data_IF_928911969945
#
_entry.id   IF_928911969945
#
_cell.length_a   1.000
_cell.length_b   1.000
_cell.length_c   1.000
_cell.angle_alpha   90.00
_cell.angle_beta   90.00
_cell.angle_gamma   90.00
#
_symmetry.space_group_name_H-M   'P 1'
#
loop_
_entity.id
_entity.type
_entity.pdbx_description
1 polymer ?
#
# COMPACT_ATOMS: atom_id res chain seq x y z
N UNK A 1 14.15 -1.71 14.80
CA UNK A 1 12.93 -1.85 13.91
C UNK A 1 14.33 -2.90 13.25
N UNK A 2 13.95 -4.34 12.86
CA UNK A 2 14.34 -5.00 11.85
C UNK A 2 13.89 -4.69 10.65
N UNK A 3 14.23 -4.05 9.29
CA UNK A 3 13.76 -4.35 8.37
C UNK A 3 14.46 -5.39 7.63
N UNK A 4 13.68 -6.46 6.90
CA UNK A 4 13.93 -7.40 5.58
C UNK A 4 13.79 -7.03 4.43
N UNK A 5 14.67 -6.89 3.96
CA UNK A 5 14.07 -6.54 2.23
C UNK A 5 14.57 -7.76 1.53
N UNK A 6 13.00 -7.85 1.37
CA UNK A 6 13.61 -9.46 -0.09
C UNK A 6 14.14 -8.85 -1.20
N UNK A 7 15.21 -9.18 -1.42
CA UNK A 7 15.38 -8.26 -3.17
C UNK A 7 14.65 -9.02 -4.38
N UNK A 8 13.84 -8.01 -4.90
CA UNK A 8 13.39 -8.08 -6.01
C UNK A 8 14.27 -9.22 -6.97
N UNK A 9 13.64 -10.51 -7.75
CA UNK A 9 14.50 -11.21 -8.93
C UNK A 9 15.51 -10.80 -9.84
N UNK A 10 16.49 -10.48 -9.97
CA UNK A 10 17.19 -10.17 -11.22
C UNK A 10 17.54 -11.36 -11.81
N UNK A 11 17.11 -11.43 -13.11
CA UNK A 11 17.35 -12.55 -13.97
C UNK A 11 19.24 -13.04 -13.77
N UNK A 12 19.72 -12.72 -13.13
CA UNK A 12 21.53 -12.44 -13.16
C UNK A 12 21.71 -13.94 -12.63
N UNK A 13 21.99 -14.76 -12.96
CA UNK A 13 22.86 -15.88 -12.76
C UNK A 13 22.22 -16.95 -11.89
N UNK A 14 21.41 -17.66 -12.12
CA UNK A 14 21.13 -19.12 -11.63
C UNK A 14 22.13 -20.36 -11.67
N UNK A 15 23.38 -19.78 -10.69
CA UNK A 15 24.30 -20.96 -10.69
C UNK A 15 24.36 -20.29 -9.32
N UNK A 16 23.88 -21.42 -8.31
CA UNK A 16 24.04 -22.14 -7.10
C UNK A 16 22.62 -22.07 -5.64
N UNK A 17 22.47 -23.11 -5.70
CA UNK A 17 21.14 -23.43 -4.79
C UNK A 17 20.44 -22.04 -3.76
N UNK A 18 19.79 -21.46 -4.58
CA UNK A 18 18.74 -20.72 -4.28
C UNK A 18 17.55 -21.23 -3.88
N UNK A 19 16.23 -21.62 -2.44
CA UNK A 19 15.51 -22.32 -2.87
C UNK A 19 14.08 -21.67 -3.34
N UNK A 20 14.50 -20.39 -4.19
CA UNK A 20 13.63 -19.76 -4.88
C UNK A 20 13.74 -20.74 -6.41
N UNK A 21 12.81 -20.94 -6.49
CA UNK A 21 11.97 -21.77 -7.85
C UNK A 21 11.81 -20.68 -8.94
N UNK A 22 12.29 -20.75 -10.40
CA UNK A 22 11.48 -19.54 -11.33
C UNK A 22 9.89 -20.27 -11.00
N UNK A 23 9.02 -19.15 -10.67
CA UNK A 23 7.65 -19.14 -10.63
C UNK A 23 7.26 -18.69 -12.35
N UNK A 24 6.77 -20.05 -13.19
CA UNK A 24 5.55 -19.92 -14.10
C UNK A 24 4.63 -18.61 -14.09
N UNK A 25 5.18 -17.68 -14.08
CA UNK A 25 4.33 -16.67 -13.92
C UNK A 25 4.14 -16.25 -15.38
N UNK A 26 2.84 -16.51 -15.28
CA UNK A 26 1.50 -16.61 -16.64
C UNK A 26 1.80 -14.72 -16.91
N UNK A 27 2.09 -14.22 -16.00
CA UNK A 27 2.12 -12.63 -16.40
C UNK A 27 2.97 -11.81 -14.88
N UNK A 28 4.27 -11.11 -15.28
CA UNK A 28 4.96 -10.12 -14.22
C UNK A 28 4.29 -9.27 -13.41
N UNK A 29 3.01 -8.69 -14.27
CA UNK A 29 2.22 -8.02 -13.22
C UNK A 29 1.60 -9.21 -11.70
N UNK A 30 1.82 -10.59 -11.86
CA UNK A 30 1.61 -11.49 -10.69
C UNK A 30 2.41 -11.43 -9.80
N UNK A 31 3.50 -11.03 -9.79
CA UNK A 31 5.06 -11.14 -9.20
C UNK A 31 4.76 -10.74 -7.61
N UNK A 32 3.82 -10.08 -7.15
CA UNK A 32 3.43 -9.68 -6.21
C UNK A 32 2.49 -10.53 -5.14
N UNK A 33 1.83 -11.60 -5.80
CA UNK A 33 0.70 -12.57 -5.33
C UNK A 33 2.39 -14.02 -4.67
N UNK A 34 3.27 -13.94 -5.42
CA UNK A 34 4.18 -14.58 -4.56
C UNK A 34 4.66 -14.45 -3.24
N UNK A 35 4.76 -13.13 -2.85
CA UNK A 35 4.89 -12.89 -1.36
C UNK A 35 4.27 -13.42 -0.41
N UNK A 36 3.15 -13.99 -0.94
CA UNK A 36 1.69 -14.74 0.11
C UNK A 36 2.44 -15.56 1.13
N UNK A 37 3.04 -16.44 0.11
CA UNK A 37 3.87 -17.74 0.77
C UNK A 37 4.87 -17.26 1.97
N UNK A 38 5.36 -16.28 1.46
CA UNK A 38 6.41 -16.06 2.35
C UNK A 38 5.63 -15.16 4.04
N UNK A 39 4.76 -14.11 3.56
CA UNK A 39 4.13 -13.44 4.32
C UNK A 39 3.20 -14.15 5.62
N UNK A 40 2.51 -15.96 5.17
CA UNK A 40 2.11 -16.65 5.80
C UNK A 40 3.33 -17.18 6.88
N UNK A 41 4.24 -17.77 6.37
CA UNK A 41 5.29 -17.98 7.33
C UNK A 41 5.75 -16.74 8.25
N UNK A 42 5.79 -15.64 7.88
CA UNK A 42 5.68 -14.55 8.62
C UNK A 42 5.34 -14.52 9.86
N UNK A 43 3.73 -14.72 9.46
CA UNK A 43 2.76 -14.64 10.16
C UNK A 43 2.45 -15.79 11.01
N UNK A 44 3.22 -16.98 10.91
CA UNK A 44 3.21 -17.87 12.02
C UNK A 44 4.19 -17.77 12.66
N UNK A 45 5.13 -17.32 12.26
CA UNK A 45 6.54 -17.09 12.93
C UNK A 45 6.53 -16.76 14.91
N UNK A 46 5.13 -15.81 14.83
CA UNK A 46 4.84 -15.29 16.03
C UNK A 46 6.22 -14.90 16.74
N UNK A 47 6.85 -13.46 15.84
CA UNK A 47 7.74 -12.80 16.09
C UNK A 47 7.26 -11.83 17.19
N UNK A 48 7.49 -11.83 18.68
CA UNK A 48 7.57 -10.96 19.40
C UNK A 48 8.20 -9.11 19.25
N UNK A 49 8.35 -9.75 17.95
CA UNK A 49 9.29 -8.36 18.01
C UNK A 49 8.22 -6.92 17.29
N UNK A 50 8.46 -6.04 17.16
CA UNK A 50 7.73 -4.98 16.88
C UNK A 50 8.21 -4.61 15.31
N UNK A 51 7.96 -5.70 13.95
CA UNK A 51 8.11 -5.11 12.85
C UNK A 51 7.08 -5.11 11.98
N UNK A 52 7.49 -4.57 10.83
CA UNK A 52 7.37 -4.00 9.59
C UNK A 52 7.03 -4.70 8.24
N UNK A 53 6.23 -5.38 7.81
CA UNK A 53 6.40 -5.85 6.58
C UNK A 53 6.00 -4.82 5.43
N UNK A 54 6.87 -4.80 4.53
CA UNK A 54 7.16 -3.75 3.36
C UNK A 54 6.86 -4.40 2.07
N UNK A 55 5.72 -4.73 1.69
CA UNK A 55 5.64 -4.67 0.23
C UNK A 55 5.48 -3.46 -0.90
N UNK A 56 6.51 -3.44 -1.68
CA UNK A 56 6.70 -2.04 -2.25
C UNK A 56 6.20 -2.56 -4.29
N UNK A 57 6.19 -1.89 -4.94
CA UNK A 57 5.88 -1.90 -6.57
C UNK A 57 7.51 -1.40 -6.29
N UNK A 58 8.33 -2.00 -7.96
CA UNK A 58 9.86 -1.85 -7.72
C UNK A 58 10.15 -0.17 -8.33
N UNK A 59 9.19 0.77 -8.38
CA UNK A 59 8.96 1.69 -8.81
C UNK A 59 8.66 3.10 -7.93
N UNK A 60 7.89 2.61 -6.89
CA UNK A 60 7.68 3.02 -5.59
C UNK A 60 8.46 2.88 -4.18
N UNK A 61 9.88 4.02 -4.14
CA UNK A 61 10.50 3.98 -3.12
C UNK A 61 9.61 4.77 -2.01
N UNK A 62 9.90 4.10 -1.07
CA UNK A 62 10.34 4.71 0.25
C UNK A 62 10.72 5.44 1.05
N UNK A 63 11.46 6.33 1.84
CA UNK A 63 11.85 7.13 2.29
C UNK A 63 11.78 6.86 3.77
N UNK A 64 12.38 7.22 4.71
CA UNK A 64 12.17 7.23 6.06
C UNK A 64 11.11 8.85 6.50
N UNK A 65 10.82 9.72 5.67
CA UNK A 65 9.48 10.17 6.12
C UNK A 65 8.25 9.70 6.35
N UNK A 66 8.60 9.18 4.68
CA UNK A 66 7.17 8.10 5.03
C UNK A 66 6.92 7.12 5.59
N UNK A 67 7.89 6.24 6.40
CA UNK A 67 7.89 5.71 7.32
C UNK A 67 7.24 6.04 8.76
N UNK A 68 8.33 7.14 9.16
CA UNK A 68 7.69 7.86 10.22
C UNK A 68 6.26 8.15 10.45
N UNK A 69 6.10 8.79 9.11
CA UNK A 69 4.26 9.34 8.80
C UNK A 69 3.36 8.29 9.07
N UNK A 70 4.07 6.84 8.43
CA UNK A 70 2.70 6.07 8.73
C UNK A 70 3.04 5.56 10.03
N UNK A 71 3.73 5.34 11.06
CA UNK A 71 4.07 4.74 12.32
C UNK A 71 3.57 5.77 13.27
N UNK A 72 3.47 6.88 13.37
CA UNK A 72 2.96 7.67 13.93
C UNK A 72 1.53 8.19 14.18
N UNK A 73 0.71 7.93 12.96
CA UNK A 73 -0.50 7.84 12.27
C UNK A 73 -1.26 6.65 12.53
N UNK A 74 -0.48 5.30 12.67
CA UNK A 74 -1.26 3.63 12.32
C UNK A 74 -1.93 3.64 13.59
N UNK A 75 -1.18 4.32 14.53
CA UNK A 75 -2.21 3.62 16.14
C UNK A 75 -3.96 4.63 16.03
N UNK A 76 -3.30 6.18 15.64
CA UNK A 76 -4.60 6.80 15.94
C UNK A 76 -5.67 6.17 14.73
N UNK A 77 -5.32 6.08 13.53
CA UNK A 77 -6.19 5.12 12.41
C UNK A 77 -6.66 4.28 13.06
N UNK A 78 -6.24 3.00 13.89
CA UNK A 78 -6.32 1.68 14.09
C UNK A 78 -7.76 1.95 14.74
N UNK A 79 -7.78 3.18 15.41
CA UNK A 79 -9.15 3.18 16.39
C UNK A 79 -10.31 3.20 15.43
N UNK A 80 -10.70 3.71 14.40
CA UNK A 80 -11.54 3.85 13.74
C UNK A 80 -11.36 2.45 12.33
N UNK A 81 -10.35 1.44 12.49
CA UNK A 81 -10.17 0.30 11.84
C UNK A 81 -9.38 1.43 10.53
N UNK A 82 -8.92 2.25 10.30
CA UNK A 82 -8.16 2.69 8.93
C UNK A 82 -6.70 2.08 9.38
N UNK A 83 -6.37 2.12 7.79
CA UNK A 83 -5.10 2.24 7.84
C UNK A 83 -4.28 3.35 6.96
N UNK A 84 -2.67 4.29 7.71
CA UNK A 84 -2.67 5.05 7.13
C UNK A 84 -2.14 4.81 5.51
N UNK A 85 -2.27 5.25 4.57
CA UNK A 85 -1.71 5.05 3.11
C UNK A 85 -0.37 6.14 2.73
N UNK A 86 -0.63 6.04 1.34
CA UNK A 86 0.25 7.00 0.41
C UNK A 86 -0.39 7.43 -0.77
N UNK A 87 -0.04 8.58 -1.57
CA UNK A 87 -0.46 9.11 -2.70
C UNK A 87 0.68 9.18 -3.47
N UNK A 88 0.50 8.54 -4.30
CA UNK A 88 1.93 8.65 -5.78
C UNK A 88 1.89 10.20 -6.53
N UNK A 89 2.87 10.38 -6.48
CA UNK A 89 2.78 11.35 -7.86
C UNK A 89 4.26 10.73 -8.70
N UNK A 90 3.96 11.83 -10.05
CA UNK A 90 4.85 11.40 -11.29
C UNK A 90 5.06 12.96 -11.27
N UNK A 91 6.75 12.69 -11.98
CA UNK A 91 7.04 14.45 -12.77
C UNK A 91 6.21 14.28 -13.88
N UNK A 92 5.40 15.24 -14.16
CA UNK A 92 5.04 15.30 -15.98
C UNK A 92 6.86 15.88 -16.51
N UNK A 93 6.34 15.28 -18.14
CA UNK A 93 6.97 15.06 -19.19
C UNK A 93 7.79 16.57 -19.36
N UNK A 94 6.91 17.73 -19.01
CA UNK A 94 7.99 19.13 -18.74
C UNK A 94 9.06 19.22 -18.26
N UNK A 95 8.86 17.80 -16.90
CA UNK A 95 10.00 18.04 -15.73
C UNK A 95 9.72 19.61 -14.20
N UNK A 96 8.45 20.27 -14.92
CA UNK A 96 7.91 21.44 -14.10
C UNK A 96 6.55 21.06 -12.72
N UNK A 97 5.93 20.25 -13.09
CA UNK A 97 5.14 19.96 -12.59
C UNK A 97 4.84 18.60 -11.83
N UNK A 98 4.63 17.98 -10.90
CA UNK A 98 4.01 16.98 -9.76
C UNK A 98 2.56 16.44 -10.34
N UNK A 99 2.20 15.36 -10.82
CA UNK A 99 0.93 15.05 -11.07
C UNK A 99 0.49 14.02 -10.02
N UNK A 100 -0.80 13.74 -9.29
CA UNK A 100 -1.01 12.43 -8.90
C UNK A 100 -1.24 11.94 -9.47
N UNK A 101 -0.86 10.73 -9.50
CA UNK A 101 -0.90 9.51 -10.47
C UNK A 101 -2.73 8.36 -10.14
N UNK A 102 -2.79 8.49 -8.90
CA UNK A 102 -4.14 7.23 -8.17
C UNK A 102 -5.29 8.11 -8.18
N UNK A 103 -5.31 9.30 -9.17
CA UNK A 103 -5.96 10.39 -8.59
C UNK A 103 -6.74 10.42 -10.19
N UNK A 104 -7.66 9.69 -10.88
CA UNK A 104 -7.80 9.40 -12.12
C UNK A 104 -8.43 10.56 -12.70
N UNK A 105 -9.22 11.51 -11.80
CA UNK A 105 -10.09 12.11 -12.25
C UNK A 105 -10.46 13.47 -10.77
N UNK A 106 -10.30 14.82 -11.16
CA UNK A 106 -10.57 15.91 -10.34
C UNK A 106 -12.18 15.70 -11.01
N UNK A 107 -13.05 15.53 -11.43
CA UNK A 107 -14.53 15.14 -11.51
C UNK A 107 -15.22 15.62 -10.19
N UNK A 108 -15.97 16.92 -10.41
CA UNK A 108 -16.47 17.53 -8.96
C UNK A 108 -17.45 16.07 -8.44
N UNK A 109 -17.77 15.54 -8.90
CA UNK A 109 -18.59 14.28 -8.08
C UNK A 109 -17.77 13.26 -8.01
N UNK A 110 -16.52 13.07 -8.44
CA UNK A 110 -15.54 12.12 -7.45
C UNK A 110 -15.35 13.26 -6.60
N UNK A 111 -14.51 14.35 -6.10
CA UNK A 111 -14.20 14.96 -5.46
C UNK A 111 -15.09 15.45 -4.16
N UNK A 112 -16.55 15.55 -4.34
CA UNK A 112 -17.49 15.30 -3.71
C UNK A 112 -17.34 13.76 -2.62
N UNK A 113 -17.33 12.77 -3.31
CA UNK A 113 -16.69 11.73 -2.47
C UNK A 113 -15.88 11.16 -1.41
N UNK A 114 -14.77 12.56 -1.72
CA UNK A 114 -13.83 12.47 -0.45
C UNK A 114 -14.29 12.78 0.63
N UNK A 115 -13.69 12.06 1.91
CA UNK A 115 -14.02 12.38 3.18
C UNK A 115 -13.24 13.21 3.88
N UNK A 116 -13.24 14.22 4.43
CA UNK A 116 -12.11 14.54 5.04
C UNK A 116 -12.97 14.67 6.40
N UNK A 117 -12.19 14.32 7.74
CA UNK A 117 -12.41 13.66 9.27
C UNK A 117 -11.26 14.01 10.00
N UNK A 118 -11.63 14.48 11.00
CA UNK A 118 -10.22 14.40 12.42
C UNK A 118 -10.42 13.62 13.64
N UNK A 119 -9.17 13.18 14.01
CA UNK A 119 -9.02 12.08 14.98
C UNK A 119 -8.06 13.20 15.86
N UNK A 120 -7.98 13.23 17.32
CA UNK A 120 -6.65 13.45 17.80
C UNK A 120 -6.14 14.32 17.41
N UNK A 121 -6.62 15.47 17.08
CA UNK A 121 -6.15 16.87 16.60
C UNK A 121 -5.38 16.97 15.20
N UNK A 122 -5.53 15.64 14.63
CA UNK A 122 -5.04 15.58 13.21
C UNK A 122 -5.85 15.43 12.27
N UNK A 123 -5.88 15.78 11.52
CA UNK A 123 -6.93 16.03 10.23
C UNK A 123 -6.34 15.01 8.70
N UNK A 124 -7.83 13.94 8.45
CA UNK A 124 -7.48 12.74 7.51
C UNK A 124 -8.16 13.10 5.94
N UNK A 125 -7.82 12.76 5.31
CA UNK A 125 -8.59 12.49 3.96
C UNK A 125 -8.92 11.17 3.43
N UNK A 126 -9.80 10.64 3.21
CA UNK A 126 -10.17 9.45 2.63
C UNK A 126 -10.73 10.12 0.92
N UNK A 127 -9.38 9.35 0.39
CA UNK A 127 -9.65 9.17 -1.17
C UNK A 127 -10.65 7.75 -1.82
N UNK A 128 -11.36 7.28 -2.29
CA UNK A 128 -12.24 6.44 -2.58
C UNK A 128 -11.24 5.85 -3.33
N UNK A 129 -10.91 4.32 -3.48
CA UNK A 129 -10.25 3.08 -4.29
C UNK A 129 -8.26 3.32 -4.51
N UNK A 130 -8.23 4.77 -3.73
CA UNK A 130 -6.67 5.16 -4.13
C UNK A 130 -5.90 3.22 -4.12
N UNK A 131 -4.95 3.87 -5.45
CA UNK A 131 -4.23 2.54 -5.58
C UNK A 131 -2.96 3.43 -5.24
N UNK A 132 -2.14 2.66 -4.30
CA UNK A 132 -1.00 3.57 -3.54
C UNK A 132 0.55 2.20 -3.94
N UNK A 133 0.47 1.16 -4.47
CA UNK A 133 1.14 0.41 -5.02
C UNK A 133 2.39 -0.01 -3.51
N UNK A 134 2.01 0.24 -2.59
CA UNK A 134 2.28 0.18 -0.93
C UNK A 134 1.71 -0.60 -0.29
N UNK A 135 1.77 -1.84 0.35
CA UNK A 135 1.70 -2.36 1.52
C UNK A 135 2.51 -2.06 2.91
N UNK A 136 2.16 -1.56 3.96
CA UNK A 136 2.83 -1.78 4.84
C UNK A 136 1.77 -2.27 5.99
N UNK A 137 2.51 -2.96 6.84
CA UNK A 137 1.59 -4.05 7.59
C UNK A 137 2.64 -4.21 9.11
N UNK A 138 1.90 -4.31 10.34
CA UNK A 138 2.03 -4.40 11.29
C UNK A 138 1.94 -6.11 11.39
N UNK A 139 2.52 -6.28 12.91
CA UNK A 139 2.23 -7.37 13.08
C UNK A 139 0.63 -7.94 13.16
N UNK A 140 -0.33 -6.92 13.45
CA UNK A 140 -1.78 -7.58 13.80
C UNK A 140 -2.46 -7.19 12.42
N UNK A 141 -2.00 -6.24 11.36
CA UNK A 141 -2.00 -5.81 9.77
C UNK A 141 -1.98 -7.36 9.51
N UNK A 142 -0.85 -7.76 9.70
CA UNK A 142 -0.36 -8.82 8.63
C UNK A 142 -1.42 -10.09 9.06
N UNK A 143 -1.52 -10.51 10.59
CA UNK A 143 -2.49 -11.74 10.90
C UNK A 143 -3.58 -11.46 10.10
N UNK A 144 -4.36 -10.41 10.07
CA UNK A 144 -5.76 -9.85 9.63
C UNK A 144 -5.43 -10.29 8.05
N UNK A 145 -4.13 -10.13 7.52
CA UNK A 145 -4.50 -9.71 5.72
C UNK A 145 -4.16 -11.68 5.42
N UNK A 146 -3.64 -12.18 6.01
CA UNK A 146 -3.26 -13.74 5.80
C UNK A 146 -4.84 -14.82 6.24
N UNK A 147 -5.47 -13.99 6.87
CA UNK A 147 -6.89 -14.60 6.87
C UNK A 147 -8.02 -13.96 6.22
N UNK A 148 -7.82 -13.15 5.79
CA UNK A 148 -8.40 -12.22 4.87
C UNK A 148 -8.72 -12.62 3.38
N UNK A 149 -10.24 -11.88 2.47
CA UNK A 149 -9.90 -12.44 0.98
C UNK A 149 -8.87 -11.49 0.57
N UNK A 150 -8.70 -10.75 0.70
CA UNK A 150 -7.47 -9.62 0.08
C UNK A 150 -6.35 -10.89 -0.21
N UNK A 151 -5.89 -11.92 0.95
CA UNK A 151 -4.42 -12.26 0.55
C UNK A 151 -4.76 -13.79 0.02
N UNK A 152 -5.90 -14.06 -0.98
CA UNK A 152 -6.55 -15.00 -1.69
C UNK A 152 -6.43 -14.40 -3.22
N UNK A 153 -5.88 -14.79 -4.47
CA UNK A 153 -5.78 -14.62 -5.54
C UNK A 153 -6.97 -14.44 -6.21
N UNK A 154 -7.97 -15.37 -5.51
CA UNK A 154 -8.89 -15.66 -6.68
C UNK A 154 -10.54 -14.82 -5.73
N UNK A 155 -10.56 -15.05 -3.97
CA UNK A 155 -11.34 -14.55 -3.66
C UNK A 155 -11.12 -12.98 -3.29
N UNK A 156 -9.71 -12.67 -3.71
CA UNK A 156 -9.64 -10.84 -4.16
C UNK A 156 -11.17 -10.41 -4.45
N UNK A 157 -11.27 -11.25 -6.09
CA UNK A 157 -12.51 -10.48 -7.05
C UNK A 157 -13.27 -9.82 -6.25
N UNK A 158 -13.76 -10.46 -5.20
CA UNK A 158 -15.14 -9.83 -4.42
C UNK A 158 -14.93 -9.13 -3.79
N UNK A 159 -13.58 -8.26 -3.59
CA UNK A 159 -13.55 -7.08 -2.78
C UNK A 159 -13.40 -5.48 -3.74
N UNK A 160 -12.74 -6.04 -4.77
CA UNK A 160 -12.86 -4.58 -5.63
C UNK A 160 -13.23 -5.09 -7.02
N UNK A 161 -13.56 -4.36 -7.85
CA UNK A 161 -13.55 -4.75 -9.61
C UNK A 161 -12.36 -4.48 -10.17
N UNK A 162 -10.96 -4.27 -9.51
CA UNK A 162 -9.39 -4.37 -9.99
C UNK A 162 -9.18 -5.56 -10.44
N UNK A 163 -8.43 -5.26 -11.86
CA UNK A 163 -7.71 -6.52 -12.50
C UNK A 163 -6.70 -7.27 -11.23
N UNK A 164 -6.29 -8.34 -11.42
CA UNK A 164 -5.85 -9.00 -10.83
C UNK A 164 -4.13 -8.65 -10.25
N UNK A 165 -3.73 -7.49 -11.29
CA UNK A 165 -2.34 -7.54 -11.09
C UNK A 165 -2.11 -6.21 -9.85
N UNK A 166 -3.33 -5.42 -10.13
CA UNK A 166 -4.01 -4.14 -9.32
C UNK A 166 -4.21 -4.84 -7.90
N UNK A 167 -4.96 -6.23 -7.77
CA UNK A 167 -5.48 -6.76 -6.46
C UNK A 167 -4.26 -7.01 -5.62
N UNK A 168 -3.11 -7.35 -6.49
CA UNK A 168 -1.73 -7.78 -5.48
C UNK A 168 -1.23 -6.77 -5.06
N UNK A 169 -1.36 -5.65 -5.04
CA UNK A 169 -1.12 -4.45 -4.45
C UNK A 169 -1.85 -3.86 -3.45
N UNK A 170 -3.02 -4.43 -3.28
CA UNK A 170 -3.98 -3.85 -2.72
C UNK A 170 -4.09 -3.81 -1.04
N UNK A 171 -3.38 -4.80 -0.12
CA UNK A 171 -3.59 -5.10 0.75
C UNK A 171 -4.61 -5.49 1.60
N UNK A 172 -5.29 -4.23 2.79
CA UNK A 172 -6.12 -4.58 3.27
C UNK A 172 -7.38 -3.60 2.98
N UNK A 173 -7.01 -3.02 2.00
CA UNK A 173 -8.01 -1.58 2.05
C UNK A 173 -9.32 -1.96 1.55
N UNK A 174 -10.16 -2.85 1.26
CA UNK A 174 -11.06 -3.00 1.13
C UNK A 174 -11.70 -4.50 2.24
N UNK A 175 -10.66 -4.60 3.17
CA UNK A 175 -10.96 -5.84 3.77
C UNK A 175 -11.76 -4.81 5.45
N UNK A 176 -13.01 -5.41 5.97
CA UNK A 176 -13.41 -5.11 7.00
C UNK A 176 -13.44 -3.47 7.18
N UNK A 177 -13.66 -2.90 5.97
CA UNK A 177 -14.08 -1.35 5.59
C UNK A 177 -15.25 -1.09 6.87
N UNK A 178 -15.18 -0.43 7.86
CA UNK A 178 -15.62 0.55 8.76
C UNK A 178 -16.95 1.36 7.70
N UNK A 179 -18.35 1.41 8.30
CA UNK A 179 -19.82 1.30 7.89
C UNK A 179 -19.66 2.96 7.08
N UNK A 180 -18.96 4.08 7.41
CA UNK A 180 -18.84 5.10 7.77
C UNK A 180 -17.86 5.45 6.12
N UNK A 181 -17.16 4.25 5.90
CA UNK A 181 -15.80 5.02 4.86
C UNK A 181 -15.91 3.91 3.67
N UNK A 182 -15.70 4.47 2.35
CA UNK A 182 -15.67 3.56 1.20
C UNK A 182 -14.57 2.37 1.23
N UNK A 183 -13.22 2.95 2.02
CA UNK A 183 -12.33 1.77 1.91
C UNK A 183 -11.47 2.09 3.50
N UNK A 184 -9.96 1.24 3.39
CA UNK A 184 -9.42 1.74 4.81
C UNK A 184 -8.52 2.61 5.02
N UNK A 185 -8.51 2.81 3.75
CA UNK A 185 -6.93 4.07 3.44
C UNK A 185 -7.17 5.49 4.18
N UNK A 186 -6.75 6.00 4.47
CA UNK A 186 -6.66 7.52 4.46
C UNK A 186 -5.18 8.25 4.78
N UNK A 187 -4.95 9.15 4.04
CA UNK A 187 -4.09 10.70 4.23
C UNK A 187 -4.07 11.42 4.68
N UNK A 188 -3.14 11.67 5.53
CA UNK A 188 -3.19 13.11 6.68
C UNK A 188 -3.00 14.49 5.78
N UNK A 189 -3.87 15.16 6.49
CA UNK A 189 -3.72 16.36 5.60
C UNK A 189 -3.04 17.56 6.43
N UNK A 190 -1.96 18.45 5.78
CA UNK A 190 -1.97 19.32 6.48
C UNK A 190 -2.51 20.43 7.12
N UNK A 191 -2.00 20.99 8.00
CA UNK A 191 -2.65 21.68 9.33
C UNK A 191 -3.87 22.52 8.96
N UNK A 192 -4.05 23.18 7.73
CA UNK A 192 -4.84 23.88 7.46
C UNK A 192 -6.62 23.35 6.68
N UNK A 193 -5.86 22.25 6.33
CA UNK A 193 -7.15 21.11 6.05
C UNK A 193 -7.28 21.28 4.43
N UNK A 194 -6.14 21.96 4.02
CA UNK A 194 -6.07 22.31 2.09
C UNK A 194 -5.33 21.48 1.09
N UNK A 195 -4.13 20.76 2.55
CA UNK A 195 -2.95 19.93 1.49
C UNK A 195 -2.81 18.52 2.12
N UNK A 196 -2.68 17.64 0.79
CA UNK A 196 -2.17 16.66 1.47
C UNK A 196 -0.57 16.47 2.46
N UNK A 197 -0.49 16.12 3.54
CA UNK A 197 0.86 15.54 4.17
C UNK A 197 2.01 15.31 3.16
N UNK A 198 3.01 16.08 2.69
CA UNK A 198 4.12 15.71 1.83
C UNK A 198 4.82 14.15 2.39
N UNK A 199 4.58 14.14 3.16
CA UNK A 199 5.09 12.75 4.00
C UNK A 199 4.14 11.48 3.89
N UNK A 200 2.82 11.65 3.65
CA UNK A 200 1.76 10.90 2.61
C UNK A 200 2.33 10.51 1.16
N UNK A 201 3.13 11.28 0.33
CA UNK A 201 2.90 11.38 -0.74
C UNK A 201 4.56 10.50 -1.31
N UNK A 202 4.51 9.65 -2.80
CA UNK A 202 5.93 8.63 -2.51
C UNK A 202 6.05 9.07 -4.17
N UNK A 203 6.88 9.63 -4.15
CA UNK A 203 7.65 10.28 -5.90
C UNK A 203 7.95 8.48 -6.39
N UNK A 204 6.60 8.53 -7.34
CA UNK A 204 6.80 7.54 -8.36
C UNK A 204 7.90 7.74 -10.02
N UNK A 205 8.58 6.21 -9.46
CA UNK A 205 10.00 6.60 -10.23
C UNK A 205 9.40 6.74 -12.00
N UNK A 206 9.66 7.64 -12.79
CA UNK A 206 9.35 6.96 -14.36
C UNK A 206 9.52 6.20 -14.74
N UNK A 207 8.71 5.49 -15.31
CA UNK A 207 8.95 3.71 -16.07
C UNK A 207 10.33 3.93 -17.16
N UNK A 208 10.87 3.67 -16.63
CA UNK A 208 12.47 2.82 -17.65
C UNK A 208 12.32 1.93 -18.43
N UNK A 209 11.04 1.81 -18.79
CA UNK A 209 10.95 0.50 -19.80
C UNK A 209 10.88 1.22 -21.38
#
# INVERSE_FOLDING_TARGET
FTCKVFPKYNKMNAHNNSPWQESDLESPWNLLWENREILKLLARSQVNQKSLYLILENDTPINQVNLDYWLETREELSEEGLIPSFLRSEIENSGERWRFIDVHSLDPDQVNSWKVFSMKGNSFIQIPSLYCGVIILDNKLLQEFVESKAFDRFKSRELTWWDMGARAAMGLQFVNVPKVFSDRYALRLNGDYQEIDPACIIHHLPNLY
#
